data_IF_042136060614
#
_entry.id   IF_042136060614
#
_cell.length_a   1.000
_cell.length_b   1.000
_cell.length_c   1.000
_cell.angle_alpha   90.00
_cell.angle_beta   90.00
_cell.angle_gamma   90.00
#
_symmetry.space_group_name_H-M   'P 1'
#
loop_
_entity.id
_entity.type
_entity.pdbx_description
1 polymer ?
#
# COMPACT_ATOMS: atom_id res chain seq x y z
N UNK A 1 -17.54 -35.81 19.72
CA UNK A 1 -18.74 -35.46 20.06
C UNK A 1 -19.35 -34.29 18.79
N UNK A 2 -20.39 -35.61 18.09
CA UNK A 2 -21.00 -35.22 17.27
C UNK A 2 -22.11 -34.08 17.06
N UNK A 3 -21.30 -32.53 16.65
CA UNK A 3 -22.21 -31.47 16.32
C UNK A 3 -23.65 -32.18 16.15
N UNK A 4 -24.78 -31.50 16.23
CA UNK A 4 -26.13 -31.69 16.13
C UNK A 4 -26.21 -30.70 14.62
N UNK A 5 -27.00 -30.73 13.89
CA UNK A 5 -27.78 -29.66 12.86
C UNK A 5 -27.92 -28.47 13.48
N UNK A 6 -27.16 -27.03 12.69
CA UNK A 6 -27.76 -25.72 13.55
C UNK A 6 -29.01 -25.18 13.52
N UNK A 7 -29.34 -25.34 14.74
CA UNK A 7 -30.89 -24.02 14.67
C UNK A 7 -30.42 -22.61 13.95
N UNK A 8 -31.71 -21.68 14.33
CA UNK A 8 -31.41 -20.71 13.74
C UNK A 8 -30.87 -19.49 15.20
N UNK A 9 -30.69 -20.57 16.23
CA UNK A 9 -30.56 -20.20 17.46
C UNK A 9 -29.54 -20.07 17.41
N UNK A 10 -28.89 -21.51 17.39
CA UNK A 10 -27.27 -22.27 17.71
C UNK A 10 -26.69 -21.65 16.59
N UNK A 11 -26.86 -20.76 15.79
CA UNK A 11 -26.09 -19.92 15.14
C UNK A 11 -25.65 -18.41 15.85
N UNK A 12 -26.70 -17.92 16.87
CA UNK A 12 -26.22 -17.10 17.71
C UNK A 12 -26.00 -17.27 19.10
N UNK A 13 -26.05 -18.61 19.51
CA UNK A 13 -26.03 -19.10 20.72
C UNK A 13 -24.18 -19.78 21.02
N UNK A 14 -23.96 -20.39 19.71
CA UNK A 14 -23.06 -21.31 19.54
C UNK A 14 -21.58 -20.23 20.08
N UNK A 15 -20.85 -20.67 20.74
CA UNK A 15 -19.64 -19.60 21.06
C UNK A 15 -18.85 -20.76 21.68
N UNK A 16 -16.89 -20.26 21.37
CA UNK A 16 -16.11 -21.04 21.98
C UNK A 16 -15.68 -19.98 22.13
N UNK A 17 -13.61 -19.87 22.86
CA UNK A 17 -13.21 -19.32 23.48
C UNK A 17 -11.92 -19.47 22.94
N UNK A 18 -10.95 -18.86 22.27
CA UNK A 18 -9.85 -18.96 21.79
C UNK A 18 -9.33 -17.87 22.68
N UNK A 19 -8.47 -18.80 23.63
CA UNK A 19 -7.72 -17.94 25.19
C UNK A 19 -6.77 -17.04 24.51
N UNK A 20 -6.25 -17.30 23.45
CA UNK A 20 -4.65 -16.34 23.18
C UNK A 20 -5.19 -15.37 22.10
N UNK A 21 -6.26 -15.62 21.40
CA UNK A 21 -6.83 -15.22 20.53
C UNK A 21 -7.57 -13.79 21.10
N UNK A 22 -8.10 -14.27 22.00
CA UNK A 22 -9.27 -13.32 23.28
C UNK A 22 -8.22 -12.20 23.92
N UNK A 23 -6.54 -13.10 24.41
CA UNK A 23 -5.80 -12.31 24.87
C UNK A 23 -4.94 -11.12 24.38
N UNK A 24 -5.12 -11.15 23.04
CA UNK A 24 -4.56 -10.65 22.07
C UNK A 24 -5.03 -9.48 21.58
N UNK A 25 -6.93 -9.93 21.31
CA UNK A 25 -7.78 -8.80 20.95
C UNK A 25 -7.93 -7.69 22.62
N UNK A 26 -7.49 -7.97 23.63
CA UNK A 26 -7.93 -7.10 24.82
C UNK A 26 -6.77 -6.84 24.71
N UNK A 27 -5.78 -6.91 24.35
CA UNK A 27 -4.47 -6.31 24.73
C UNK A 27 -4.75 -5.42 23.28
N UNK A 28 -4.83 -5.34 22.12
CA UNK A 28 -5.21 -4.58 21.40
C UNK A 28 -6.18 -3.51 21.69
N UNK A 29 -7.23 -3.67 22.23
CA UNK A 29 -7.95 -2.74 22.79
C UNK A 29 -7.88 -1.86 23.50
N UNK A 30 -6.94 -2.28 24.92
CA UNK A 30 -6.46 -1.62 25.29
C UNK A 30 -5.59 -1.29 24.91
N UNK A 31 -4.40 -1.15 24.06
CA UNK A 31 -3.52 -0.36 23.43
C UNK A 31 -4.35 1.06 22.76
N UNK A 32 -5.40 0.43 21.39
CA UNK A 32 -5.70 1.17 21.11
C UNK A 32 -6.31 2.38 22.05
N UNK A 33 -7.33 1.88 23.07
CA UNK A 33 -8.17 2.96 23.71
C UNK A 33 -6.74 3.98 24.51
N UNK A 34 -5.75 2.99 25.06
CA UNK A 34 -4.54 3.82 25.78
C UNK A 34 -3.33 4.70 24.93
N UNK A 35 -3.99 4.75 23.19
CA UNK A 35 -3.27 5.70 22.35
C UNK A 35 -4.25 6.65 22.37
N UNK A 36 -5.54 6.66 22.00
CA UNK A 36 -6.90 7.45 21.59
C UNK A 36 -6.54 8.52 23.21
N UNK A 37 -6.77 7.79 24.83
CA UNK A 37 -6.40 8.64 25.36
C UNK A 37 -5.38 9.45 25.42
N UNK A 38 -4.06 9.21 25.23
CA UNK A 38 -2.76 9.58 24.97
C UNK A 38 -2.82 10.68 23.70
N UNK A 39 -3.64 10.82 23.23
CA UNK A 39 -3.64 11.74 21.69
C UNK A 39 -4.40 12.96 22.21
N UNK A 40 -5.32 12.42 22.97
CA UNK A 40 -6.29 13.67 23.47
C UNK A 40 -5.87 14.56 24.86
N UNK A 41 -5.18 13.47 25.57
CA UNK A 41 -4.35 14.08 26.67
C UNK A 41 -3.22 14.94 26.47
N UNK A 42 -2.74 14.99 25.30
CA UNK A 42 -1.95 16.06 24.33
C UNK A 42 -2.35 17.15 24.01
N UNK A 43 -3.70 17.43 24.02
CA UNK A 43 -4.58 18.27 23.53
C UNK A 43 -5.22 18.02 22.14
N UNK A 44 -4.34 16.47 21.67
CA UNK A 44 -4.51 16.30 19.63
C UNK A 44 -6.24 15.52 19.65
N UNK A 45 -6.73 15.58 18.10
CA UNK A 45 -7.94 15.01 18.14
C UNK A 45 -7.27 13.81 17.75
N UNK A 46 -8.54 12.66 18.04
CA UNK A 46 -8.67 11.71 17.13
C UNK A 46 -10.41 11.42 16.61
N UNK A 47 -10.39 11.38 15.09
CA UNK A 47 -11.34 11.26 14.56
C UNK A 47 -12.64 9.68 15.16
N UNK A 48 -13.45 10.19 15.24
CA UNK A 48 -14.56 8.94 15.87
C UNK A 48 -14.61 8.33 14.55
N UNK A 49 -14.39 8.26 13.62
CA UNK A 49 -14.41 7.35 12.41
C UNK A 49 -13.65 6.11 12.80
N UNK A 50 -12.65 6.63 13.56
CA UNK A 50 -11.28 5.92 13.32
C UNK A 50 -11.81 4.89 14.71
N UNK A 51 -12.07 5.04 15.09
CA UNK A 51 -12.70 4.54 16.71
C UNK A 51 -13.79 3.50 16.11
N UNK A 52 -14.68 3.92 15.78
CA UNK A 52 -15.93 3.01 15.08
C UNK A 52 -14.80 1.86 14.18
N UNK A 53 -14.36 2.34 13.29
CA UNK A 53 -13.64 1.02 12.42
C UNK A 53 -12.80 -0.12 12.90
N UNK A 54 -12.20 0.44 14.29
CA UNK A 54 -11.69 -0.20 15.06
C UNK A 54 -12.31 -1.03 16.18
N UNK A 55 -13.38 -0.30 16.70
CA UNK A 55 -14.49 -1.46 17.10
C UNK A 55 -15.26 -2.37 16.18
N UNK A 56 -15.81 -1.86 15.25
CA UNK A 56 -15.87 -2.56 13.77
C UNK A 56 -15.30 -3.84 13.78
N UNK A 57 -13.86 -3.76 13.64
CA UNK A 57 -12.60 -4.94 13.70
C UNK A 57 -12.48 -6.13 14.57
N UNK A 58 -12.72 -5.32 15.98
CA UNK A 58 -13.04 -5.92 17.10
C UNK A 58 -14.03 -7.11 17.04
N UNK A 59 -15.36 -6.60 16.66
CA UNK A 59 -16.48 -7.06 16.16
C UNK A 59 -16.58 -7.76 15.70
N UNK A 60 -15.94 -7.94 14.17
CA UNK A 60 -15.46 -8.92 13.33
C UNK A 60 -14.74 -10.14 13.73
N UNK A 61 -13.87 -10.07 14.58
CA UNK A 61 -12.62 -10.41 15.17
C UNK A 61 -13.04 -11.63 16.00
N UNK A 62 -13.92 -11.26 16.78
CA UNK A 62 -14.47 -11.87 17.94
C UNK A 62 -15.46 -12.75 17.35
N UNK A 63 -16.33 -12.62 16.23
CA UNK A 63 -17.38 -12.84 15.35
C UNK A 63 -16.52 -14.12 14.78
N UNK A 64 -15.36 -14.27 14.01
CA UNK A 64 -14.87 -15.01 13.39
C UNK A 64 -14.10 -16.12 13.93
N UNK A 65 -13.73 -15.64 15.67
CA UNK A 65 -12.67 -16.53 16.32
C UNK A 65 -13.75 -17.00 17.14
N UNK A 66 -14.83 -17.02 17.43
CA UNK A 66 -15.38 -17.34 19.04
C UNK A 66 -17.11 -17.39 18.91
N UNK A 67 -17.66 -16.60 17.83
CA UNK A 67 -19.23 -17.44 17.10
C UNK A 67 -19.20 -19.17 16.39
N UNK A 68 -20.39 -19.02 16.31
CA UNK A 68 -20.96 -20.02 15.41
C UNK A 68 -19.25 -20.52 14.06
N UNK A 69 -19.34 -19.29 13.43
CA UNK A 69 -18.07 -19.40 12.96
C UNK A 69 -16.72 -20.07 13.21
N UNK A 70 -16.60 -20.16 14.43
CA UNK A 70 -15.56 -20.64 15.12
C UNK A 70 -15.88 -22.35 15.08
N UNK A 71 -17.07 -22.80 15.57
CA UNK A 71 -17.70 -23.93 16.23
C UNK A 71 -17.90 -25.02 14.75
N UNK A 72 -18.68 -24.16 13.72
CA UNK A 72 -19.28 -24.87 12.59
C UNK A 72 -17.79 -24.95 11.44
N UNK A 73 -17.26 -23.83 11.59
CA UNK A 73 -15.82 -24.14 10.32
C UNK A 73 -15.30 -25.56 10.77
N UNK A 74 -15.20 -25.73 11.79
CA UNK A 74 -14.10 -27.51 12.09
C UNK A 74 -15.33 -28.73 11.04
N UNK A 75 -16.20 -27.72 10.96
CA UNK A 75 -17.08 -29.51 10.37
C UNK A 75 -17.91 -28.95 9.15
N UNK A 76 -17.90 -27.40 8.41
CA UNK A 76 -18.33 -26.89 7.16
C UNK A 76 -17.43 -26.61 6.63
N UNK A 77 -17.01 -26.38 5.73
CA UNK A 77 -15.68 -26.20 5.02
C UNK A 77 -16.41 -24.24 4.16
N UNK A 78 -17.79 -24.79 3.62
CA UNK A 78 -17.79 -23.15 3.59
C UNK A 78 -18.40 -22.40 4.78
N UNK A 79 -18.20 -22.97 5.71
CA UNK A 79 -18.64 -21.42 6.67
C UNK A 79 -17.42 -21.30 7.24
N UNK A 80 -15.89 -22.38 7.48
CA UNK A 80 -14.84 -22.05 7.19
C UNK A 80 -14.01 -21.26 6.33
N UNK A 81 -14.64 -21.27 4.90
CA UNK A 81 -14.57 -20.28 4.09
C UNK A 81 -14.82 -18.63 4.48
N UNK A 82 -15.80 -18.68 5.19
CA UNK A 82 -16.63 -16.84 5.74
C UNK A 82 -15.95 -16.95 6.89
N UNK A 83 -15.44 -17.67 7.58
CA UNK A 83 -14.13 -17.72 8.79
C UNK A 83 -12.87 -16.69 7.99
N UNK A 84 -12.26 -17.58 6.99
CA UNK A 84 -11.10 -16.68 6.28
C UNK A 84 -11.54 -16.03 5.57
N UNK A 85 -12.34 -15.35 4.89
CA UNK A 85 -13.03 -14.14 4.20
C UNK A 85 -13.33 -13.24 5.51
N UNK A 86 -13.64 -13.20 6.49
CA UNK A 86 -13.71 -12.53 7.79
C UNK A 86 -12.39 -11.92 8.04
N UNK A 87 -11.50 -12.61 7.94
CA UNK A 87 -10.06 -12.49 8.81
C UNK A 87 -9.11 -11.81 7.32
N UNK A 88 -9.44 -12.26 6.19
CA UNK A 88 -7.97 -12.07 5.42
C UNK A 88 -8.89 -10.40 4.33
N UNK A 89 -10.25 -10.54 4.78
CA UNK A 89 -10.67 -9.15 4.19
C UNK A 89 -11.31 -8.05 5.19
N UNK A 90 -12.61 -9.00 6.12
CA UNK A 90 -13.42 -7.74 6.54
C UNK A 90 -12.52 -6.87 8.08
N UNK A 91 -11.68 -7.89 8.67
CA UNK A 91 -11.02 -7.41 9.66
C UNK A 91 -9.69 -6.79 9.26
N UNK A 92 -9.24 -6.83 8.17
CA UNK A 92 -7.87 -6.27 7.93
C UNK A 92 -8.22 -4.82 7.30
N UNK A 93 -9.04 -4.53 6.71
CA UNK A 93 -9.85 -3.71 5.92
C UNK A 93 -9.76 -2.39 7.09
N UNK A 94 -10.86 -2.94 8.02
CA UNK A 94 -11.85 -2.31 9.45
C UNK A 94 -10.52 -1.65 10.01
N UNK A 95 -8.77 -2.66 10.23
CA UNK A 95 -8.09 -2.33 11.22
C UNK A 95 -6.70 -1.18 10.73
N UNK A 96 -7.10 -1.18 9.03
CA UNK A 96 -6.23 0.05 8.32
C UNK A 96 -7.03 1.22 8.05
N UNK A 97 -8.00 0.90 8.80
CA UNK A 97 -9.43 2.49 8.41
C UNK A 97 -9.08 3.02 10.18
N UNK A 98 -8.88 1.72 10.77
CA UNK A 98 -8.77 2.38 12.61
C UNK A 98 -7.39 3.28 12.52
N UNK A 99 -6.94 2.71 11.62
CA UNK A 99 -5.10 3.83 11.38
C UNK A 99 -4.34 3.35 13.06
N UNK A 100 -4.07 2.23 12.88
CA UNK A 100 -3.39 1.98 14.39
C UNK A 100 -1.67 2.73 14.44
N UNK A 101 -1.38 2.38 13.01
CA UNK A 101 0.45 3.05 12.84
C UNK A 101 -0.08 4.93 12.99
N UNK A 102 -0.55 4.92 12.68
CA UNK A 102 -0.54 6.54 12.66
C UNK A 102 -1.06 7.11 14.27
N UNK A 103 -2.03 6.24 14.68
CA UNK A 103 -2.67 6.19 16.62
C UNK A 103 -1.13 6.28 17.17
N UNK A 104 -0.13 5.51 16.89
CA UNK A 104 1.03 5.05 17.78
C UNK A 104 1.98 6.23 17.41
N UNK A 105 2.02 6.79 16.27
CA UNK A 105 2.85 8.16 16.59
C UNK A 105 2.71 9.18 16.97
N UNK A 106 0.97 9.46 16.68
CA UNK A 106 0.81 10.58 17.36
C UNK A 106 0.29 10.13 18.97
N UNK A 107 0.56 9.68 19.43
CA UNK A 107 0.17 9.20 20.93
C UNK A 107 1.62 9.20 21.58
N UNK A 108 2.70 9.80 20.49
CA UNK A 108 3.89 10.19 20.85
C UNK A 108 5.60 8.94 20.16
N UNK A 109 4.84 7.94 19.75
CA UNK A 109 5.75 6.93 19.17
C UNK A 109 6.49 7.78 17.73
N UNK A 110 6.05 8.51 17.41
CA UNK A 110 6.72 9.39 16.31
C UNK A 110 8.17 9.28 15.76
N UNK A 111 9.20 9.10 16.32
CA UNK A 111 10.44 8.66 16.35
C UNK A 111 10.79 7.12 15.91
N UNK A 112 9.70 6.71 16.78
CA UNK A 112 10.02 4.99 16.80
C UNK A 112 9.35 4.75 15.58
N UNK A 113 7.97 5.05 15.40
CA UNK A 113 6.88 4.84 13.77
C UNK A 113 7.98 5.01 12.81
N UNK A 114 8.77 6.16 12.59
CA UNK A 114 9.75 6.15 11.75
C UNK A 114 10.67 5.88 11.49
N UNK A 115 11.46 5.67 12.48
CA UNK A 115 13.03 4.64 12.34
C UNK A 115 12.25 3.05 11.80
N UNK A 116 10.99 2.57 12.41
CA UNK A 116 10.70 1.47 11.27
C UNK A 116 10.02 1.47 9.67
N UNK A 117 9.55 2.54 9.75
CA UNK A 117 8.97 2.32 8.57
C UNK A 117 10.00 2.74 7.08
N UNK A 118 11.44 3.69 8.06
CA UNK A 118 12.21 3.62 7.24
C UNK A 118 13.38 2.19 7.14
N UNK A 119 12.83 1.11 7.85
CA UNK A 119 13.88 0.30 8.00
C UNK A 119 13.35 -0.90 6.82
N UNK A 120 14.45 -1.10 5.80
CA UNK A 120 14.91 -1.30 4.19
C UNK A 120 13.68 -3.18 4.14
N UNK A 121 13.57 -3.77 5.67
CA UNK A 121 12.98 -4.84 5.79
C UNK A 121 11.41 -4.97 5.90
N UNK A 122 10.73 -3.55 6.40
CA UNK A 122 9.88 -3.24 6.54
C UNK A 122 9.17 -2.64 5.32
N UNK A 123 9.93 -1.38 4.70
CA UNK A 123 9.92 -0.85 2.93
C UNK A 123 9.44 -2.50 2.34
N UNK A 124 10.41 -3.59 2.17
CA UNK A 124 10.01 -4.77 1.85
C UNK A 124 8.71 -5.44 1.82
N UNK A 125 8.61 -6.22 3.12
CA UNK A 125 7.56 -6.70 3.13
C UNK A 125 6.00 -5.82 2.90
N UNK A 126 6.16 -4.46 2.81
CA UNK A 126 4.89 -3.84 2.74
C UNK A 126 4.77 -3.57 1.50
N UNK A 127 5.54 -3.62 0.78
CA UNK A 127 5.36 -2.81 -1.04
C UNK A 127 4.39 -3.79 -1.62
N UNK A 128 3.77 -2.98 -2.57
CA UNK A 128 2.34 -3.45 -3.20
C UNK A 128 2.88 -4.85 -3.88
N UNK A 129 3.77 -4.95 -4.64
CA UNK A 129 3.71 -6.14 -5.58
C UNK A 129 4.12 -7.31 -4.26
N UNK A 130 5.25 -7.29 -3.35
CA UNK A 130 5.29 -8.26 -2.19
C UNK A 130 4.04 -8.74 -1.45
N UNK A 131 3.05 -7.52 -1.42
CA UNK A 131 2.04 -8.12 -0.02
C UNK A 131 0.80 -8.67 -1.54
N UNK A 132 0.89 -8.51 -2.31
CA UNK A 132 0.07 -9.06 -3.55
C UNK A 132 0.66 -10.50 -3.66
N UNK A 133 1.86 -10.44 -3.78
CA UNK A 133 2.38 -11.71 -4.23
C UNK A 133 2.13 -12.79 -2.35
N UNK A 134 2.46 -12.25 -1.75
CA UNK A 134 2.08 -12.95 -0.57
C UNK A 134 0.53 -13.32 -0.48
N UNK A 135 -0.30 -12.20 -0.49
CA UNK A 135 -1.93 -12.67 -0.20
C UNK A 135 -1.96 -13.29 -1.23
N UNK A 136 -1.90 -13.67 -2.64
CA UNK A 136 -2.15 -14.82 -3.46
C UNK A 136 -1.14 -16.00 -3.29
N UNK A 137 0.03 -15.96 -2.30
CA UNK A 137 0.39 -17.30 -2.40
C UNK A 137 0.01 -17.99 -1.04
N UNK A 138 -0.99 -17.59 0.28
CA UNK A 138 -1.53 -17.58 1.25
C UNK A 138 -2.49 -18.56 0.16
N UNK A 139 -3.38 -17.71 0.07
CA UNK A 139 -4.58 -18.52 -0.96
C UNK A 139 -4.31 -19.25 -1.68
N UNK A 140 -3.53 -19.94 -2.36
CA UNK A 140 -3.07 -21.28 -3.43
C UNK A 140 -2.61 -22.02 -2.59
N UNK A 141 -1.94 -21.72 -1.82
CA UNK A 141 -0.87 -22.70 -0.91
C UNK A 141 -1.95 -23.18 -0.09
N UNK A 142 -2.99 -22.16 1.19
CA UNK A 142 -3.75 -22.81 1.94
C UNK A 142 -4.70 -23.86 1.50
N UNK A 143 -5.16 -23.68 0.13
CA UNK A 143 -6.39 -23.93 -0.48
C UNK A 143 -5.88 -24.98 -1.32
N UNK A 144 -5.16 -24.97 -2.34
CA UNK A 144 -4.77 -25.86 -3.13
C UNK A 144 -3.68 -27.03 -3.06
N UNK A 145 -3.40 -26.88 -1.54
CA UNK A 145 -2.11 -27.97 -1.64
C UNK A 145 -2.54 -28.73 -0.30
N UNK A 146 -1.61 -29.62 -0.19
CA UNK A 146 -1.39 -30.85 0.95
C UNK A 146 -2.04 -30.30 2.58
N UNK A 147 -1.53 -29.13 2.49
CA UNK A 147 -2.04 -28.04 3.91
C UNK A 147 -3.77 -27.97 3.83
N UNK A 148 -4.23 -27.72 3.05
CA UNK A 148 -5.69 -28.04 3.20
C UNK A 148 -5.90 -29.23 3.93
N UNK A 149 -5.51 -30.56 3.31
CA UNK A 149 -6.36 -31.78 3.79
C UNK A 149 -5.32 -32.05 5.46
N UNK A 150 -4.47 -31.22 5.87
CA UNK A 150 -3.40 -31.97 6.99
C UNK A 150 -3.76 -30.65 8.03
N UNK A 151 -4.71 -29.71 7.49
CA UNK A 151 -5.10 -28.60 9.16
C UNK A 151 -5.85 -28.75 9.67
N UNK A 152 -7.36 -29.36 9.41
CA UNK A 152 -8.09 -29.74 9.84
C UNK A 152 -8.16 -30.76 11.27
N UNK A 153 -7.07 -31.95 11.08
CA UNK A 153 -6.81 -32.54 12.25
C UNK A 153 -5.71 -32.60 12.85
N UNK A 154 -4.79 -31.27 12.68
CA UNK A 154 -4.13 -30.30 13.26
C UNK A 154 -4.08 -29.12 13.78
N UNK A 155 -4.12 -28.76 15.47
CA UNK A 155 -4.65 -28.02 15.75
C UNK A 155 -3.73 -26.36 15.25
N UNK A 156 -2.75 -27.01 15.51
CA UNK A 156 -1.60 -25.63 15.27
C UNK A 156 -1.54 -25.08 14.18
N UNK A 157 -1.86 -26.03 12.66
CA UNK A 157 -1.85 -25.57 11.59
C UNK A 157 -3.19 -24.64 11.08
N UNK A 158 -4.22 -24.88 11.88
CA UNK A 158 -5.68 -24.36 12.23
C UNK A 158 -5.07 -22.32 12.94
N UNK A 159 -4.69 -22.68 13.86
CA UNK A 159 -4.09 -21.58 14.16
C UNK A 159 -3.09 -20.81 13.74
N UNK A 160 -2.27 -21.15 13.13
CA UNK A 160 -1.30 -20.38 12.14
C UNK A 160 -2.10 -20.40 11.24
N UNK A 161 -3.26 -20.82 9.93
CA UNK A 161 -3.44 -20.51 8.96
C UNK A 161 -4.82 -18.80 9.57
N UNK A 162 -5.30 -18.73 10.56
CA UNK A 162 -6.33 -18.25 11.04
C UNK A 162 -5.11 -16.57 11.29
N UNK A 163 -4.14 -16.87 11.87
CA UNK A 163 -2.71 -15.57 12.19
C UNK A 163 -2.47 -15.25 10.36
N UNK A 164 -1.93 -15.96 9.28
CA UNK A 164 -1.38 -15.93 8.37
C UNK A 164 -2.31 -15.47 7.55
N UNK A 165 -3.77 -15.74 7.61
CA UNK A 165 -5.04 -14.71 7.20
C UNK A 165 -5.34 -13.50 7.56
N UNK A 166 -4.97 -12.95 8.52
CA UNK A 166 -5.08 -11.56 9.13
C UNK A 166 -4.01 -10.87 8.82
N UNK A 167 -2.71 -11.61 8.44
CA UNK A 167 -1.52 -10.76 8.56
C UNK A 167 -1.23 -10.31 6.55
N UNK A 168 -1.68 -11.17 6.40
CA UNK A 168 -1.59 -11.35 4.90
C UNK A 168 -2.42 -10.43 4.16
N UNK A 169 -3.80 -10.38 4.68
CA UNK A 169 -4.77 -9.30 4.42
C UNK A 169 -4.78 -8.17 5.10
N UNK A 170 -4.05 -8.08 6.42
CA UNK A 170 -3.72 -6.45 6.77
C UNK A 170 -2.66 -6.10 5.62
N UNK A 171 -1.53 -6.53 6.04
CA UNK A 171 -0.43 -6.38 4.72
C UNK A 171 -1.05 -6.11 3.25
N UNK A 172 -1.88 -6.53 3.02
CA UNK A 172 -2.26 -6.68 1.30
C UNK A 172 -2.96 -5.15 1.20
N UNK A 173 -3.81 -5.02 2.40
CA UNK A 173 -4.89 -3.99 2.24
C UNK A 173 -3.94 -2.15 2.99
N UNK A 174 -3.29 -2.97 3.46
CA UNK A 174 -1.96 -1.56 4.54
C UNK A 174 -1.91 -0.51 3.68
N UNK A 175 -1.55 -0.44 2.34
CA UNK A 175 -0.71 0.17 1.65
C UNK A 175 -1.98 0.89 0.24
N UNK A 176 -3.22 -0.01 -0.22
CA UNK A 176 -4.44 -0.19 -0.81
C UNK A 176 -5.83 0.56 -0.27
N UNK A 177 -6.07 0.33 1.37
CA UNK A 177 -7.21 0.32 1.33
C UNK A 177 -7.89 2.17 2.12
N UNK A 178 -6.33 2.83 2.71
CA UNK A 178 -6.51 3.78 3.71
C UNK A 178 -5.20 4.77 3.30
N UNK A 179 -5.41 5.92 3.76
CA UNK A 179 -4.35 6.89 4.48
C UNK A 179 -3.75 7.07 5.76
N UNK A 180 -2.98 5.61 5.94
CA UNK A 180 -2.50 4.86 6.99
C UNK A 180 -1.00 5.28 6.64
N UNK A 181 -0.43 5.56 7.92
CA UNK A 181 1.32 5.99 7.90
C UNK A 181 1.69 4.35 7.19
N UNK A 182 2.66 4.21 6.09
CA UNK A 182 3.20 3.37 5.22
C UNK A 182 4.26 4.23 4.71
N UNK A 183 5.24 3.42 3.88
CA UNK A 183 6.98 4.33 3.34
C UNK A 183 6.47 4.28 2.02
N UNK A 184 4.68 3.48 1.31
CA UNK A 184 4.65 3.78 0.15
C UNK A 184 3.41 4.90 -0.49
N UNK A 185 3.64 5.99 -0.95
CA UNK A 185 2.87 6.28 -1.60
C UNK A 185 1.99 6.04 -2.97
N UNK A 186 1.29 5.44 -3.09
CA UNK A 186 0.75 4.29 -3.83
C UNK A 186 -0.36 5.47 -4.53
N UNK A 187 -0.42 5.38 -6.23
CA UNK A 187 -0.92 6.24 -6.99
C UNK A 187 -3.08 5.32 -6.59
N UNK A 188 -3.68 5.61 -7.32
CA UNK A 188 -4.92 5.43 -6.57
C UNK A 188 -5.46 4.43 -8.15
N UNK A 189 -5.03 4.90 -8.99
CA UNK A 189 -5.04 3.74 -10.55
C UNK A 189 -4.13 2.53 -9.96
N UNK A 190 -3.33 2.90 -9.58
CA UNK A 190 -2.26 1.69 -9.36
C UNK A 190 -2.92 1.46 -7.98
N UNK A 191 -3.70 1.31 -7.07
CA UNK A 191 -4.02 0.70 -6.02
C UNK A 191 -5.21 -0.14 -6.53
N UNK A 192 -6.69 0.48 -7.54
CA UNK A 192 -7.67 -0.58 -8.52
C UNK A 192 -6.63 -1.50 -9.10
N UNK A 193 -5.90 -1.39 -10.15
CA UNK A 193 -5.03 -2.15 -10.68
C UNK A 193 -4.65 -3.82 -9.40
N UNK A 194 -3.81 -3.43 -8.70
CA UNK A 194 -3.41 -4.22 -7.63
C UNK A 194 -4.52 -4.79 -7.21
N UNK A 195 -5.67 -4.38 -6.81
CA UNK A 195 -6.84 -4.81 -6.05
C UNK A 195 -7.57 -5.77 -6.86
N UNK A 196 -7.47 -5.69 -8.62
CA UNK A 196 -8.57 -6.38 -9.56
C UNK A 196 -7.78 -7.80 -10.04
N UNK A 197 -6.08 -7.44 -9.53
CA UNK A 197 -5.06 -8.29 -9.68
C UNK A 197 -5.28 -9.48 -8.68
N UNK A 198 -5.50 -8.84 -7.03
CA UNK A 198 -6.00 -9.93 -6.28
C UNK A 198 -6.97 -10.54 -6.75
N UNK A 199 -8.56 -9.83 -6.90
CA UNK A 199 -9.59 -10.20 -6.92
C UNK A 199 -9.48 -12.08 -8.18
N UNK A 200 -8.55 -11.38 -9.30
CA UNK A 200 -8.21 -13.07 -9.97
C UNK A 200 -7.27 -13.68 -9.23
N UNK A 201 -6.86 -13.84 -8.23
CA UNK A 201 -6.08 -14.79 -7.19
C UNK A 201 -7.28 -15.42 -6.69
N UNK A 202 -8.28 -14.70 -5.72
CA UNK A 202 -9.41 -15.65 -5.21
C UNK A 202 -10.44 -15.97 -6.61
N UNK A 203 -10.68 -15.59 -7.38
CA UNK A 203 -11.27 -16.17 -8.48
C UNK A 203 -10.37 -17.55 -8.72
N UNK A 204 -9.07 -17.41 -9.20
CA UNK A 204 -8.43 -18.45 -9.65
C UNK A 204 -8.67 -19.23 -8.50
N UNK A 205 -8.47 -19.54 -6.99
CA UNK A 205 -8.58 -20.72 -6.41
C UNK A 205 -10.54 -20.81 -6.16
N UNK A 206 -11.01 -20.16 -6.02
CA UNK A 206 -12.35 -20.25 -6.09
C UNK A 206 -13.10 -21.10 -6.94
N UNK A 207 -12.84 -20.89 -8.58
CA UNK A 207 -13.36 -21.42 -9.22
C UNK A 207 -12.35 -23.13 -9.10
N UNK A 208 -11.21 -23.01 -9.05
CA UNK A 208 -10.29 -24.17 -8.68
C UNK A 208 -11.37 -25.50 -7.33
N UNK A 209 -11.82 -24.64 -7.06
CA UNK A 209 -12.46 -25.48 -5.96
C UNK A 209 -13.91 -26.10 -6.31
N UNK A 210 -14.80 -25.33 -6.84
CA UNK A 210 -16.16 -25.55 -7.66
C UNK A 210 -15.52 -26.58 -8.79
N UNK A 211 -14.18 -26.49 -9.45
CA UNK A 211 -14.21 -27.39 -10.54
C UNK A 211 -13.33 -28.50 -9.85
N UNK A 212 -13.17 -28.46 -8.95
CA UNK A 212 -12.08 -30.42 -8.36
C UNK A 212 -13.24 -31.08 -7.85
N UNK A 213 -12.93 -32.33 -8.75
CA UNK A 213 -14.20 -33.44 -8.56
C UNK A 213 -13.85 -34.31 -7.38
N UNK A 214 -12.63 -33.86 -6.58
CA UNK A 214 -12.55 -35.02 -5.44
C UNK A 214 -12.17 -33.74 -4.17
N UNK A 215 -12.85 -34.32 -2.92
CA UNK A 215 -12.72 -33.16 -1.68
C UNK A 215 -11.31 -33.10 -1.22
N UNK A 216 -10.97 -32.01 -1.10
CA UNK A 216 -9.41 -31.47 -0.76
C UNK A 216 -9.17 -32.08 0.51
N UNK A 217 -10.57 -31.37 1.14
CA UNK A 217 -10.15 -31.93 2.58
C UNK A 217 -11.38 -32.93 3.10
N UNK A 218 -11.52 -33.27 4.10
CA UNK A 218 -12.97 -34.52 5.26
C UNK A 218 -12.90 -33.31 5.98
N UNK A 219 -13.73 -32.30 5.71
CA UNK A 219 -14.30 -31.58 7.16
C UNK A 219 -15.26 -32.89 7.42
N UNK A 220 -15.90 -33.64 6.96
CA UNK A 220 -17.10 -34.48 7.42
C UNK A 220 -16.65 -35.28 8.32
N UNK A 221 -15.67 -35.78 8.63
CA UNK A 221 -15.87 -36.82 9.77
C UNK A 221 -16.20 -36.35 10.63
N UNK A 222 -16.65 -34.93 10.95
CA UNK A 222 -16.81 -34.58 12.63
C UNK A 222 -18.34 -34.20 12.56
N UNK A 223 -19.39 -34.07 11.18
CA UNK A 223 -20.48 -34.11 11.57
C UNK A 223 -21.71 -35.05 11.55
N UNK A 224 -21.14 -36.26 11.61
CA UNK A 224 -22.28 -37.14 11.64
C UNK A 224 -23.19 -37.52 10.00
N UNK A 225 -24.71 -37.50 10.32
CA UNK A 225 -25.23 -37.79 8.64
C UNK A 225 -25.89 -36.33 8.25
N UNK A 226 -25.57 -35.39 9.13
CA UNK A 226 -26.29 -34.13 8.70
C UNK A 226 -25.38 -33.21 7.46
N UNK A 227 -25.54 -31.92 6.77
CA UNK A 227 -25.22 -31.44 6.20
C UNK A 227 -24.80 -31.59 4.51
N UNK A 228 -23.66 -31.12 3.73
CA UNK A 228 -23.64 -30.72 2.71
C UNK A 228 -22.53 -32.23 2.46
N UNK A 229 -22.86 -32.86 1.11
CA UNK A 229 -21.83 -33.83 0.74
C UNK A 229 -20.57 -33.18 0.53
N UNK A 230 -19.31 -33.91 0.92
CA UNK A 230 -17.86 -33.19 1.18
C UNK A 230 -17.51 -32.41 -0.03
N UNK A 231 -18.47 -32.97 -1.40
CA UNK A 231 -18.15 -31.99 -2.89
C UNK A 231 -18.64 -30.49 -2.66
N UNK A 232 -19.99 -30.97 -2.40
CA UNK A 232 -21.28 -30.15 -2.53
C UNK A 232 -21.24 -28.63 -1.74
N UNK A 233 -19.95 -29.34 -0.14
CA UNK A 233 -19.83 -28.12 0.83
C UNK A 233 -18.42 -27.58 -0.19
N UNK A 234 -17.50 -28.73 -0.82
CA UNK A 234 -16.52 -27.54 -1.39
C UNK A 234 -16.55 -26.75 -2.66
N UNK A 235 -17.73 -26.94 -3.57
CA UNK A 235 -18.28 -26.34 -4.77
C UNK A 235 -19.02 -25.10 -3.74
N UNK A 236 -19.77 -24.98 -3.05
CA UNK A 236 -20.11 -24.04 -2.13
C UNK A 236 -19.11 -23.59 -1.35
N UNK A 237 -18.10 -23.59 -0.90
CA UNK A 237 -16.91 -22.96 -0.45
C UNK A 237 -16.27 -22.00 -1.22
N UNK A 238 -16.23 -22.65 -2.29
CA UNK A 238 -15.54 -22.05 -3.81
C UNK A 238 -16.19 -21.05 -4.30
N UNK A 239 -17.63 -21.17 -4.27
CA UNK A 239 -18.49 -19.91 -4.73
C UNK A 239 -18.84 -19.03 -3.91
N UNK A 240 -18.06 -19.37 -3.03
CA UNK A 240 -18.33 -18.27 -1.37
C UNK A 240 -16.96 -17.41 -1.69
N UNK A 241 -16.04 -18.31 -1.95
CA UNK A 241 -14.69 -17.60 -1.89
C UNK A 241 -14.20 -16.77 -2.88
N UNK A 242 -15.12 -17.06 -4.39
CA UNK A 242 -15.02 -15.99 -5.08
C UNK A 242 -16.10 -15.16 -5.18
N UNK A 243 -17.42 -15.34 -5.10
CA UNK A 243 -18.29 -14.38 -5.42
C UNK A 243 -18.24 -13.14 -3.94
N UNK A 244 -18.22 -13.48 -2.82
CA UNK A 244 -17.80 -12.56 -1.70
C UNK A 244 -16.84 -12.14 -1.46
N UNK A 245 -15.85 -12.97 -1.94
CA UNK A 245 -14.36 -12.26 -1.90
C UNK A 245 -13.89 -11.16 -2.99
N UNK A 246 -14.61 -11.01 -4.07
CA UNK A 246 -14.22 -10.45 -5.35
C UNK A 246 -15.75 -9.39 -5.00
N UNK A 247 -16.97 -9.61 -4.56
CA UNK A 247 -17.74 -8.75 -4.36
C UNK A 247 -17.15 -7.89 -3.35
N UNK A 248 -16.25 -7.76 -2.34
CA UNK A 248 -15.90 -7.25 -0.95
C UNK A 248 -14.49 -6.36 -1.36
N UNK A 249 -14.03 -7.05 -2.75
CA UNK A 249 -12.34 -6.42 -3.10
C UNK A 249 -13.66 -5.03 -3.84
N UNK A 250 -14.69 -5.69 -4.73
CA UNK A 250 -15.35 -4.79 -5.96
C UNK A 250 -15.52 -3.35 -4.81
N UNK A 251 -16.40 -3.57 -3.57
CA UNK A 251 -16.93 -2.71 -2.41
C UNK A 251 -15.43 -1.84 -2.26
N UNK A 252 -14.30 -2.46 -1.92
CA UNK A 252 -13.57 -1.58 -1.90
C UNK A 252 -12.79 -0.74 -2.99
N UNK A 253 -12.60 -1.15 -4.06
CA UNK A 253 -12.21 -0.20 -5.46
C UNK A 253 -13.29 0.85 -5.85
N UNK A 254 -14.70 0.60 -5.53
CA UNK A 254 -15.95 1.12 -6.03
C UNK A 254 -15.24 3.01 -4.44
N UNK A 255 -15.14 2.56 -3.31
CA UNK A 255 -14.74 3.54 -1.92
C UNK A 255 -13.70 4.40 -2.54
N UNK A 256 -12.74 3.51 -3.30
CA UNK A 256 -11.41 4.26 -3.59
C UNK A 256 -11.80 5.10 -4.80
N UNK A 257 -12.05 4.42 -5.56
CA UNK A 257 -12.60 5.21 -6.99
C UNK A 257 -13.57 6.36 -6.18
N UNK A 258 -14.52 6.18 -5.97
CA UNK A 258 -15.37 7.53 -5.39
C UNK A 258 -14.09 8.58 -4.84
N UNK A 259 -12.87 8.07 -3.80
CA UNK A 259 -12.21 8.94 -3.08
C UNK A 259 -10.95 9.64 -4.49
N UNK A 260 -10.54 8.40 -5.33
CA UNK A 260 -9.93 9.03 -6.71
C UNK A 260 -10.98 10.34 -7.12
N UNK A 261 -11.90 10.40 -7.69
CA UNK A 261 -12.68 11.23 -8.27
C UNK A 261 -12.99 12.51 -7.21
N UNK A 262 -12.90 12.56 -5.92
CA UNK A 262 -12.94 13.54 -5.33
C UNK A 262 -11.66 13.85 -4.86
N UNK A 263 -10.69 13.18 -4.66
CA UNK A 263 -9.08 13.56 -4.83
C UNK A 263 -8.81 14.81 -5.41
N UNK A 264 -7.58 15.68 -4.95
CA UNK A 264 -7.27 16.83 -5.70
C UNK A 264 -6.71 16.33 -6.87
N UNK A 265 -6.69 17.57 -7.69
CA UNK A 265 -5.75 17.06 -8.92
C UNK A 265 -3.98 15.97 -8.92
N UNK A 266 -3.79 16.89 -8.21
CA UNK A 266 -2.12 16.06 -7.43
C UNK A 266 -2.24 15.07 -7.57
N UNK A 267 -3.34 14.24 -7.15
CA UNK A 267 -3.24 12.45 -6.62
C UNK A 267 -4.42 12.17 -7.44
N UNK A 268 -4.63 12.92 -8.61
CA UNK A 268 -5.51 11.96 -9.73
C UNK A 268 -4.33 11.31 -11.22
N UNK A 269 -3.18 12.05 -10.93
CA UNK A 269 -2.12 11.46 -12.17
C UNK A 269 -1.40 11.22 -11.66
N UNK A 270 -0.62 9.79 -12.42
CA UNK A 270 0.43 8.95 -12.58
C UNK A 270 1.81 9.40 -12.44
N UNK A 271 1.85 10.82 -12.87
CA UNK A 271 2.62 12.18 -13.57
C UNK A 271 4.01 11.55 -12.35
N UNK A 272 3.47 12.37 -11.17
CA UNK A 272 4.10 12.23 -10.11
C UNK A 272 4.97 11.01 -9.48
N UNK A 273 4.21 10.24 -9.35
CA UNK A 273 4.33 8.31 -9.03
C UNK A 273 6.36 7.97 -9.98
N UNK A 274 5.39 8.59 -11.51
CA UNK A 274 6.46 7.74 -12.10
C UNK A 274 7.74 9.12 -12.47
N UNK A 275 7.60 10.03 -11.82
CA UNK A 275 8.73 11.31 -11.75
C UNK A 275 9.22 10.68 -10.51
N UNK A 276 8.92 10.54 -9.26
CA UNK A 276 9.56 9.83 -8.61
C UNK A 276 10.42 8.93 -8.41
N UNK A 277 9.55 7.90 -9.33
CA UNK A 277 10.32 6.65 -9.91
C UNK A 277 11.67 7.24 -10.61
N UNK A 278 11.31 7.80 -11.11
CA UNK A 278 12.46 8.08 -12.38
C UNK A 278 13.70 8.87 -11.54
N UNK A 279 13.37 9.82 -10.51
CA UNK A 279 14.24 10.72 -9.97
C UNK A 279 15.09 9.56 -9.17
N UNK A 280 14.27 8.78 -8.17
CA UNK A 280 14.99 7.80 -7.05
C UNK A 280 15.88 7.05 -8.44
N UNK A 281 15.49 6.06 -9.24
CA UNK A 281 16.70 6.10 -9.91
C UNK A 281 17.58 6.88 -10.58
N UNK A 282 17.48 7.96 -10.80
CA UNK A 282 18.65 8.86 -10.94
C UNK A 282 19.54 9.13 -10.33
N UNK A 283 18.81 9.05 -8.58
CA UNK A 283 19.57 9.62 -7.53
C UNK A 283 20.44 8.36 -7.27
N UNK A 284 19.83 6.90 -7.85
CA UNK A 284 21.04 5.56 -7.40
C UNK A 284 21.86 5.74 -8.37
N UNK A 285 21.34 5.72 -9.50
CA UNK A 285 22.51 5.99 -10.76
C UNK A 285 23.63 6.88 -10.10
N UNK A 286 23.41 8.06 -9.73
CA UNK A 286 24.43 9.60 -9.42
C UNK A 286 25.13 8.76 -8.26
N UNK A 287 24.59 8.01 -7.16
CA UNK A 287 25.44 7.20 -6.08
C UNK A 287 26.47 5.95 -6.71
N UNK A 288 26.09 5.83 -8.27
CA UNK A 288 27.02 4.73 -8.45
C UNK A 288 28.19 5.40 -9.58
N UNK A 289 27.71 6.66 -10.36
CA UNK A 289 28.43 7.41 -10.94
C UNK A 289 29.70 8.57 -10.19
N UNK A 290 29.18 8.72 -8.50
CA UNK A 290 30.03 9.23 -7.52
C UNK A 290 30.74 8.07 -7.12
N UNK A 291 31.09 6.68 -7.44
CA UNK A 291 32.27 6.12 -7.64
C UNK A 291 32.84 5.55 -8.95
N UNK A 292 32.35 6.72 -9.94
CA UNK A 292 33.18 6.84 -10.58
C UNK A 292 34.31 7.94 -10.67
N UNK A 293 35.20 8.41 -11.29
CA UNK A 293 35.82 9.41 -10.24
C UNK A 293 35.40 10.91 -11.20
N UNK A 294 35.08 11.52 -10.09
CA UNK A 294 34.73 13.05 -10.00
C UNK A 294 35.71 14.03 -11.90
N UNK A 295 36.77 13.27 -11.92
CA UNK A 295 37.50 13.68 -12.47
C UNK A 295 37.28 13.49 -14.05
N UNK A 296 35.86 12.14 -14.25
CA UNK A 296 35.82 11.63 -15.49
C UNK A 296 34.57 12.95 -16.13
N UNK A 297 33.88 13.50 -15.17
CA UNK A 297 32.62 14.06 -15.32
C UNK A 297 33.18 15.56 -15.30
N UNK A 298 34.67 16.47 -15.17
CA UNK A 298 35.20 17.34 -15.35
C UNK A 298 35.51 17.24 -16.74
N UNK A 299 36.28 15.91 -17.55
CA UNK A 299 36.57 15.83 -18.47
C UNK A 299 35.59 16.09 -19.95
N UNK A 300 34.08 15.37 -18.81
CA UNK A 300 33.50 15.26 -20.26
C UNK A 300 32.79 16.76 -20.40
N UNK A 301 32.85 17.63 -19.23
CA UNK A 301 32.20 18.77 -18.89
C UNK A 301 33.17 20.03 -20.62
N UNK A 302 34.22 19.31 -20.01
CA UNK A 302 35.49 20.35 -20.59
C UNK A 302 35.31 19.96 -21.96
N UNK A 303 35.15 18.74 -22.58
CA UNK A 303 34.69 18.10 -23.92
C UNK A 303 33.53 18.95 -24.66
N UNK A 304 32.11 19.03 -24.07
CA UNK A 304 31.07 19.94 -23.89
C UNK A 304 31.49 21.01 -24.05
N UNK A 305 32.22 21.63 -23.16
CA UNK A 305 32.31 23.25 -23.60
C UNK A 305 33.21 23.58 -24.82
N UNK A 306 34.15 22.64 -24.87
CA UNK A 306 35.25 22.65 -26.13
C UNK A 306 34.16 22.40 -27.27
N UNK A 307 33.17 21.69 -27.82
CA UNK A 307 32.79 21.57 -28.71
C UNK A 307 31.56 22.68 -28.89
N UNK A 308 31.15 23.27 -28.15
CA UNK A 308 30.01 24.57 -27.84
C UNK A 308 30.96 25.79 -28.28
N UNK A 309 32.27 25.75 -28.13
CA UNK A 309 32.78 27.32 -28.62
C UNK A 309 33.55 27.05 -30.14
N UNK A 310 34.02 25.64 -30.76
CA UNK A 310 34.23 25.19 -31.57
C UNK A 310 32.98 25.14 -32.99
N UNK A 311 31.42 25.14 -32.24
CA UNK A 311 30.10 25.52 -32.99
C UNK A 311 30.01 27.22 -33.04
N UNK A 312 30.32 27.79 -31.77
CA UNK A 312 30.06 29.24 -32.01
C UNK A 312 31.16 29.86 -32.68
N UNK A 313 32.77 29.32 -32.59
CA UNK A 313 33.99 29.36 -33.65
C UNK A 313 33.35 29.72 -34.99
N UNK A 314 32.51 28.52 -35.66
CA UNK A 314 31.91 28.26 -36.93
C UNK A 314 31.18 29.72 -37.55
N UNK A 315 30.54 30.59 -36.74
CA UNK A 315 29.16 31.38 -37.25
C UNK A 315 30.08 32.69 -37.31
N UNK A 316 31.44 32.53 -36.69
CA UNK A 316 32.44 33.92 -37.23
C UNK A 316 33.36 33.64 -38.80
N UNK A 317 32.64 33.10 -39.70
CA UNK A 317 33.52 32.99 -41.16
C UNK A 317 34.07 34.42 -41.54
N UNK A 318 34.85 34.79 -42.50
CA UNK A 318 35.97 35.78 -42.68
C UNK A 318 35.44 37.08 -43.54
N UNK A 319 35.28 37.86 -42.91
CA UNK A 319 35.48 39.30 -43.56
C UNK A 319 35.83 39.20 -44.98
N UNK A 320 34.85 39.28 -45.76
CA UNK A 320 35.42 39.56 -47.21
C UNK A 320 35.91 41.53 -47.28
N UNK A 321 36.94 41.73 -47.47
CA UNK A 321 37.53 42.65 -47.72
C UNK A 321 37.43 42.92 -49.56
N UNK A 322 35.99 43.58 -49.76
CA UNK A 322 36.46 43.66 -51.16
C UNK A 322 36.48 45.70 -51.20
N UNK A 323 37.37 46.46 -51.65
CA UNK A 323 37.50 47.65 -52.11
C UNK A 323 37.33 48.06 -53.58
N UNK A 324 36.50 48.89 -53.44
CA UNK A 324 36.04 49.43 -54.83
C UNK A 324 34.60 50.09 -55.12
N UNK A 325 35.36 51.69 -54.69
CA UNK A 325 34.84 52.92 -54.89
C UNK A 325 33.93 53.05 -55.73
N UNK A 326 32.69 53.60 -56.04
CA UNK A 326 31.84 55.49 -56.23
C UNK A 326 30.39 55.20 -56.51
N UNK A 327 30.37 56.02 -56.21
CA UNK A 327 29.12 56.71 -56.58
C UNK A 327 27.83 56.41 -55.60
N UNK A 328 27.28 57.42 -55.16
CA UNK A 328 26.21 58.26 -55.25
C UNK A 328 25.32 58.65 -53.84
N UNK A 329 25.08 59.94 -53.50
CA UNK A 329 24.18 60.53 -52.41
C UNK A 329 22.92 59.73 -52.11
N UNK A 330 22.28 59.92 -51.09
CA UNK A 330 21.23 60.43 -50.71
C UNK A 330 21.60 60.54 -48.55
N UNK A 331 21.40 61.92 -48.43
CA UNK A 331 21.06 62.74 -47.20
C UNK A 331 19.59 61.86 -46.72
N UNK A 332 19.75 61.73 -45.14
CA UNK A 332 19.18 63.07 -44.06
C UNK A 332 18.81 61.64 -43.37
N UNK A 333 18.71 61.82 -41.60
CA UNK A 333 18.89 63.03 -40.56
C UNK A 333 19.40 62.54 -39.36
N UNK A 334 20.29 63.42 -38.61
CA UNK A 334 20.63 63.74 -37.37
C UNK A 334 19.85 63.63 -36.23
N UNK A 335 20.11 62.76 -35.41
CA UNK A 335 20.01 63.50 -33.56
C UNK A 335 20.71 61.98 -33.52
N UNK A 336 21.65 62.27 -32.17
CA UNK A 336 22.08 63.76 -31.33
C UNK A 336 22.66 63.40 -30.00
N UNK A 337 24.17 63.16 -29.75
CA UNK A 337 24.58 62.58 -28.74
C UNK A 337 24.55 61.80 -27.60
N UNK A 338 24.98 60.83 -26.96
CA UNK A 338 26.62 61.18 -26.69
C UNK A 338 26.54 61.06 -25.23
N UNK A 339 27.79 60.21 -24.86
CA UNK A 339 28.84 60.07 -23.61
C UNK A 339 28.18 60.40 -22.59
N UNK A 340 28.22 59.53 -21.32
CA UNK A 340 29.37 58.42 -21.34
C UNK A 340 29.20 57.71 -19.96
N UNK A 341 30.15 56.92 -19.32
CA UNK A 341 30.41 55.62 -18.20
C UNK A 341 30.98 56.50 -17.56
N UNK A 342 30.67 56.17 -15.87
CA UNK A 342 31.21 54.94 -15.45
C UNK A 342 31.35 54.61 -14.20
N UNK A 343 30.85 53.69 -13.00
CA UNK A 343 31.92 53.83 -11.64
C UNK A 343 31.62 54.03 -10.61
N UNK A 344 30.62 53.17 -9.92
CA UNK A 344 30.70 53.49 -8.34
C UNK A 344 32.24 52.78 -7.95
N UNK A 345 32.88 53.37 -6.76
CA UNK A 345 32.65 52.82 -5.72
C UNK A 345 33.37 52.95 -4.33
N UNK A 346 32.34 52.68 -3.38
CA UNK A 346 32.56 52.41 -2.06
C UNK A 346 32.66 53.58 -0.98
N UNK A 347 32.32 53.09 0.25
CA UNK A 347 31.73 53.83 1.26
C UNK A 347 32.80 55.00 2.22
N UNK A 348 32.89 56.12 2.62
CA UNK A 348 33.73 56.69 3.52
C UNK A 348 32.62 56.74 5.35
N UNK A 349 34.20 56.65 6.05
CA UNK A 349 33.57 56.34 6.96
C UNK A 349 32.99 58.13 8.06
N UNK A 350 32.46 58.02 8.99
CA UNK A 350 32.29 59.14 10.28
C UNK A 350 31.55 58.22 10.91
N UNK A 351 32.22 57.65 12.30
CA UNK A 351 32.42 59.02 13.71
C UNK A 351 30.91 59.11 14.38
N UNK A 352 30.67 59.22 15.92
CA UNK A 352 31.54 58.58 16.70
C UNK A 352 31.05 59.61 18.16
N UNK A 353 31.05 58.89 19.42
CA UNK A 353 29.95 59.85 20.44
C UNK A 353 28.35 59.13 20.61
N UNK A 354 28.70 58.80 21.66
CA UNK A 354 28.91 58.73 23.32
C UNK A 354 28.58 57.77 24.62
#
# INVERSE_FOLDING_TARGET
MSLAEPGLLDLVTAWTFTPLGDLLIVLGVLAYAFGVHRVHARGGTWPIARSVAAGGAVVALVAGLNSAMAVYGHVLFWVHMLQHLMLIMVVPVLLVWAQPIRLASDAGGSRIVDAVLRNPAVRFVTHPVVTMAFYAAVLVLTHLTAFQAEMPTTPWMHEFELVIYLVSGYLFFLPLAGDERTPWDVPYALRLAVLAVGMGADTLVGIALMLTGHPIADFSMMRGAWGLDAISDQHTAGGIMWALGDGLMMLLMIVIGVRWGVARPEKQTMGRWLEGARSRELLDDDTDRADASVDDDEDALARYNARLAALHGIDRGPAVRTGGDTGTSVTTARHGGGAGNVDEPGPSTSGGGT
#
